data_IF_590532889880
#
_entry.id   IF_590532889880
#
_cell.length_a   1.000
_cell.length_b   1.000
_cell.length_c   1.000
_cell.angle_alpha   90.00
_cell.angle_beta   90.00
_cell.angle_gamma   90.00
#
_symmetry.space_group_name_H-M   'P 1'
#
loop_
_entity.id
_entity.type
_entity.pdbx_description
1 polymer ?
#
# COMPACT_ATOMS: atom_id res chain seq x y z
N UNK A 1 12.63 -14.76 -5.15
CA UNK A 1 14.32 -13.56 -4.20
C UNK A 1 13.32 -12.50 -3.04
N UNK A 2 12.88 -11.17 -4.40
CA UNK A 2 12.39 -10.32 -4.14
C UNK A 2 10.55 -10.22 -3.06
N UNK A 3 10.53 -11.15 -4.11
CA UNK A 3 8.45 -11.76 -3.58
C UNK A 3 8.82 -11.74 -1.90
N UNK A 4 9.89 -12.97 -1.98
CA UNK A 4 9.97 -13.49 -0.30
C UNK A 4 10.60 -12.61 0.81
N UNK A 5 11.31 -11.46 0.34
CA UNK A 5 11.79 -10.53 1.10
C UNK A 5 10.47 -9.27 1.66
N UNK A 6 9.68 -9.11 0.21
CA UNK A 6 8.67 -8.56 0.83
C UNK A 6 7.60 -9.32 1.77
N UNK A 7 7.13 -10.64 1.89
CA UNK A 7 6.74 -11.14 2.51
C UNK A 7 7.38 -11.35 4.14
N UNK A 8 8.57 -11.67 4.20
CA UNK A 8 9.35 -11.29 5.16
C UNK A 8 9.13 -10.16 6.36
N UNK A 9 9.31 -8.52 5.21
CA UNK A 9 9.59 -7.24 5.80
C UNK A 9 8.02 -7.11 6.65
N UNK A 10 7.05 -7.68 6.14
CA UNK A 10 5.67 -7.60 6.59
C UNK A 10 5.20 -8.35 7.29
N UNK A 11 5.95 -9.83 7.78
CA UNK A 11 5.70 -10.79 8.82
C UNK A 11 6.55 -10.43 10.04
N UNK A 12 7.64 -9.49 10.02
CA UNK A 12 8.62 -9.75 10.74
C UNK A 12 8.23 -8.16 11.89
N UNK A 13 8.21 -6.95 10.95
CA UNK A 13 7.65 -5.78 11.55
C UNK A 13 6.84 -5.78 12.91
N UNK A 14 6.09 -6.48 13.67
CA UNK A 14 6.09 -6.69 15.14
C UNK A 14 6.95 -7.08 15.66
N UNK A 15 7.72 -7.39 15.41
CA UNK A 15 9.07 -8.18 16.42
C UNK A 15 10.66 -7.40 16.42
N UNK A 16 10.47 -6.34 15.64
CA UNK A 16 11.37 -5.66 15.55
C UNK A 16 12.01 -4.21 16.40
N UNK A 17 13.31 -4.23 17.06
CA UNK A 17 13.57 -2.85 17.20
C UNK A 17 13.15 -1.66 16.43
N UNK A 18 12.84 -0.18 16.89
CA UNK A 18 12.03 0.55 16.17
C UNK A 18 13.10 1.18 15.08
N UNK A 19 14.27 1.25 15.30
CA UNK A 19 15.88 1.43 14.11
C UNK A 19 15.45 0.46 12.86
N UNK A 20 15.02 -1.10 13.37
CA UNK A 20 14.90 -1.79 12.16
C UNK A 20 13.91 -1.58 11.52
N UNK A 21 12.81 -1.51 11.65
CA UNK A 21 11.55 -0.86 11.38
C UNK A 21 11.91 0.29 10.39
N UNK A 22 12.13 0.92 10.89
CA UNK A 22 12.36 2.74 9.91
C UNK A 22 13.49 1.86 8.83
N UNK A 23 14.51 1.50 8.82
CA UNK A 23 15.70 0.94 7.66
C UNK A 23 14.71 -0.05 6.77
N UNK A 24 14.07 -1.19 6.96
CA UNK A 24 13.33 -1.89 6.80
C UNK A 24 12.15 -1.04 5.85
N UNK A 25 11.06 -0.08 6.02
CA UNK A 25 10.33 1.12 5.63
C UNK A 25 10.74 1.30 4.49
N UNK A 26 11.99 1.99 4.95
CA UNK A 26 12.53 2.54 3.50
C UNK A 26 12.91 1.85 2.27
N UNK A 27 12.94 0.68 2.65
CA UNK A 27 13.30 -0.43 1.62
C UNK A 27 12.47 -1.00 0.89
N UNK A 28 10.95 -0.97 1.70
CA UNK A 28 9.85 -1.63 1.10
C UNK A 28 9.15 -0.82 0.33
N UNK A 29 9.56 0.52 1.15
CA UNK A 29 8.65 1.55 -0.33
C UNK A 29 9.92 1.65 -1.48
N UNK A 30 10.85 1.33 -1.86
CA UNK A 30 11.76 1.42 -3.13
C UNK A 30 11.04 -0.05 -3.88
N UNK A 31 10.69 -0.75 -2.98
CA UNK A 31 10.32 -2.07 -3.89
C UNK A 31 8.69 -2.20 -4.07
N UNK A 32 7.79 -1.22 -3.94
CA UNK A 32 6.65 -0.61 -4.66
C UNK A 32 6.82 0.21 -5.99
N UNK A 33 7.70 0.54 -5.89
CA UNK A 33 8.49 0.87 -7.69
C UNK A 33 9.50 0.12 -7.92
N UNK A 34 9.30 -1.18 -7.97
CA UNK A 34 10.12 -2.35 -8.60
C UNK A 34 10.10 -2.41 -10.32
N UNK A 35 10.44 -2.43 -10.89
CA UNK A 35 10.10 -2.80 -12.18
C UNK A 35 9.66 -3.93 -12.64
N UNK A 36 9.71 -5.10 -11.66
CA UNK A 36 8.94 -6.38 -11.72
C UNK A 36 6.95 -6.46 -11.10
N UNK A 37 6.23 -6.38 -11.67
CA UNK A 37 4.87 -6.39 -11.30
C UNK A 37 4.56 -7.69 -10.17
N UNK A 38 4.94 -8.50 -10.23
CA UNK A 38 4.94 -9.37 -8.98
C UNK A 38 5.15 -8.62 -8.10
N UNK A 39 6.24 -8.29 -8.08
CA UNK A 39 6.43 -7.62 -6.52
C UNK A 39 6.08 -6.34 -6.22
N UNK A 40 5.47 -5.63 -7.07
CA UNK A 40 4.56 -4.63 -6.88
C UNK A 40 3.43 -5.20 -6.25
N UNK A 41 3.00 -5.98 -6.89
CA UNK A 41 1.65 -6.62 -6.56
C UNK A 41 2.14 -7.51 -5.00
N UNK A 42 3.09 -7.71 -4.63
CA UNK A 42 3.28 -8.61 -3.59
C UNK A 42 3.56 -7.58 -2.59
N UNK A 43 3.92 -6.80 -2.55
CA UNK A 43 4.31 -4.58 -2.32
C UNK A 43 2.82 -4.29 -1.74
N UNK A 44 2.02 -4.72 -2.54
CA UNK A 44 0.82 -3.57 -1.96
C UNK A 44 -0.10 -4.77 -0.76
N UNK A 45 -0.02 -6.04 -0.66
CA UNK A 45 -0.51 -7.23 0.16
C UNK A 45 0.65 -7.22 1.67
N UNK A 46 1.53 -6.11 2.11
CA UNK A 46 2.14 -5.86 3.08
C UNK A 46 2.44 -4.32 3.95
N UNK A 47 1.92 -3.62 2.53
CA UNK A 47 1.31 -2.53 3.35
C UNK A 47 0.68 -1.93 4.43
N UNK A 48 -0.50 -2.52 4.31
CA UNK A 48 -1.21 -2.46 5.68
C UNK A 48 -0.49 -3.08 7.00
N UNK A 49 -0.04 -4.07 7.00
CA UNK A 49 1.03 -4.37 8.03
C UNK A 49 2.11 -3.74 8.19
N UNK A 50 2.69 -3.05 7.14
CA UNK A 50 4.16 -1.51 6.86
C UNK A 50 3.37 -0.86 8.04
N UNK A 51 2.25 -0.17 7.89
CA UNK A 51 1.25 0.98 8.31
C UNK A 51 1.12 0.99 9.53
N UNK A 52 0.46 -0.28 10.12
CA UNK A 52 0.41 -0.63 11.39
C UNK A 52 2.10 -0.63 12.21
N UNK A 53 2.63 -0.59 11.68
CA UNK A 53 4.04 -1.16 12.44
C UNK A 53 5.03 0.32 12.39
N UNK A 54 4.82 1.06 11.39
CA UNK A 54 5.33 2.40 11.38
C UNK A 54 4.83 4.09 12.12
N UNK A 55 3.26 3.00 12.06
CA UNK A 55 2.37 4.30 12.50
C UNK A 55 1.61 5.18 11.74
N UNK A 56 0.93 5.86 12.34
CA UNK A 56 -0.24 6.97 11.32
C UNK A 56 0.96 8.13 10.43
N UNK A 57 1.86 8.84 11.43
CA UNK A 57 3.08 9.73 10.84
C UNK A 57 3.58 9.51 9.35
N UNK A 58 4.16 8.29 9.55
CA UNK A 58 5.15 7.56 8.56
C UNK A 58 4.23 6.96 7.46
N UNK A 59 2.90 6.85 8.00
CA UNK A 59 1.86 6.04 7.15
C UNK A 59 1.51 6.83 6.03
N UNK A 60 1.46 8.43 6.93
CA UNK A 60 0.86 9.25 6.31
C UNK A 60 2.08 9.91 4.99
N UNK A 61 2.76 10.10 5.73
CA UNK A 61 3.62 11.33 5.16
C UNK A 61 4.90 10.54 3.72
N UNK A 62 4.62 9.07 3.65
CA UNK A 62 5.47 7.54 2.84
C UNK A 62 4.94 7.08 2.47
N UNK A 63 4.13 5.70 3.05
CA UNK A 63 3.69 4.57 2.62
C UNK A 63 2.03 5.69 1.40
N UNK A 64 1.34 6.46 2.15
CA UNK A 64 -0.02 6.47 1.37
C UNK A 64 0.60 7.28 -0.14
N UNK A 65 1.66 8.33 -0.49
CA UNK A 65 2.05 8.59 -1.69
C UNK A 65 2.43 7.14 -2.87
N UNK A 66 3.19 6.48 -2.03
CA UNK A 66 3.46 5.23 -2.50
C UNK A 66 2.24 4.12 -3.38
N UNK A 67 0.94 4.15 -2.17
CA UNK A 67 0.15 3.75 -2.34
C UNK A 67 -1.23 4.08 -3.46
N UNK A 68 -0.92 5.76 -3.72
CA UNK A 68 -1.80 6.63 -4.69
C UNK A 68 -0.93 6.30 -6.24
N UNK A 69 0.40 5.97 -6.25
CA UNK A 69 0.75 5.70 -7.18
C UNK A 69 0.68 3.87 -7.74
N UNK A 70 0.26 3.05 -6.90
CA UNK A 70 0.26 1.96 -7.52
C UNK A 70 -1.49 2.04 -8.04
N UNK A 71 -2.17 3.01 -7.03
CA UNK A 71 -3.73 2.67 -7.94
C UNK A 71 -3.40 3.38 -8.70
N UNK A 72 -2.66 3.54 -9.54
CA UNK A 72 -2.78 4.34 -10.83
C UNK A 72 -1.82 3.76 -11.58
N UNK A 73 -0.83 2.09 -11.45
CA UNK A 73 -0.07 1.26 -12.05
C UNK A 73 -0.30 1.21 -13.61
N UNK A 74 0.44 0.87 -13.93
CA UNK A 74 0.01 0.34 -15.61
C UNK A 74 -0.71 -0.64 -15.25
N UNK A 75 0.08 -2.19 -14.59
CA UNK A 75 -0.34 -3.05 -14.92
C UNK A 75 -1.84 -3.46 -14.02
N UNK A 76 -3.56 -3.97 -14.18
CA UNK A 76 -4.23 -3.96 -13.74
C UNK A 76 -4.25 -5.11 -12.16
N UNK A 77 -3.32 -5.75 -12.45
CA UNK A 77 -3.11 -6.95 -10.64
C UNK A 77 -2.88 -6.01 -10.25
N UNK A 78 -1.75 -4.51 -10.51
CA UNK A 78 -1.40 -4.16 -8.79
C UNK A 78 -2.59 -3.19 -8.43
N UNK A 79 -2.66 -2.87 -9.68
CA UNK A 79 -4.25 -1.79 -9.42
C UNK A 79 -5.21 -2.16 -8.25
N UNK A 80 -5.50 -3.55 -9.01
CA UNK A 80 -6.27 -4.50 -7.66
C UNK A 80 -5.69 -4.67 -6.72
N UNK A 81 -4.71 -5.22 -6.72
CA UNK A 81 -3.87 -5.46 -5.22
C UNK A 81 -3.80 -4.10 -4.09
N UNK A 82 -3.94 -3.25 -5.04
CA UNK A 82 -3.41 -1.88 -4.44
C UNK A 82 -4.99 -1.25 -3.77
N UNK A 83 -5.60 -1.81 -4.41
CA UNK A 83 -7.04 -1.20 -3.70
C UNK A 83 -8.01 -2.05 -2.84
N UNK A 84 -7.44 -3.67 -2.98
CA UNK A 84 -7.43 -4.18 -1.48
C UNK A 84 -6.91 -3.47 -0.32
N UNK A 85 -5.89 -3.23 -0.58
CA UNK A 85 -4.51 -2.33 0.52
C UNK A 85 -5.09 -1.43 0.96
N UNK A 86 -5.55 -0.55 0.15
CA UNK A 86 -6.48 0.56 0.57
C UNK A 86 -7.79 0.63 1.52
N UNK A 87 -8.48 -0.64 1.00
CA UNK A 87 -9.69 -0.90 2.02
C UNK A 87 -8.92 -1.53 3.51
N UNK A 88 -8.24 -2.36 3.43
CA UNK A 88 -7.17 -2.79 4.69
C UNK A 88 -6.95 -1.68 5.79
N UNK A 89 -6.33 -0.96 5.07
CA UNK A 89 -5.89 0.19 5.55
C UNK A 89 -6.59 1.24 6.11
N UNK A 90 -8.18 1.57 5.84
CA UNK A 90 -9.11 1.91 6.21
C UNK A 90 -9.94 1.07 7.49
N UNK A 91 -9.69 0.15 7.01
CA UNK A 91 -10.63 -0.64 8.10
C UNK A 91 -9.56 -1.27 9.51
N UNK A 92 -8.08 -1.00 9.05
CA UNK A 92 -7.56 -0.95 10.45
C UNK A 92 -7.04 0.36 10.90
N UNK A 93 -7.90 1.73 10.24
CA UNK A 93 -7.91 3.20 10.59
C UNK A 93 -6.28 3.09 10.87
N UNK A 94 -5.29 3.47 9.89
CA UNK A 94 -3.82 2.99 9.86
C UNK A 94 -3.66 4.40 9.22
N UNK A 95 -4.28 5.37 8.55
CA UNK A 95 -4.50 6.65 8.26
C UNK A 95 -5.47 7.12 9.19
N UNK A 96 -5.10 8.56 9.40
CA UNK A 96 -6.46 9.58 10.23
C UNK A 96 -7.56 9.61 9.11
N UNK A 97 -8.61 9.54 9.67
CA UNK A 97 -10.05 9.57 9.02
C UNK A 97 -10.16 10.53 8.35
N UNK A 98 -9.69 11.69 8.33
CA UNK A 98 -9.88 12.90 7.65
C UNK A 98 -8.85 12.63 5.70
N UNK A 99 -7.64 11.82 6.28
CA UNK A 99 -6.50 11.57 5.34
C UNK A 99 -7.55 10.72 4.59
N UNK A 100 -7.53 9.78 4.85
CA UNK A 100 -8.55 8.66 4.67
C UNK A 100 -9.69 8.70 3.76
N UNK A 101 -10.48 9.62 4.15
CA UNK A 101 -12.34 10.43 2.98
C UNK A 101 -11.55 10.75 2.04
N UNK A 102 -10.44 11.83 2.19
CA UNK A 102 -10.00 12.93 1.04
C UNK A 102 -9.03 11.78 0.00
N UNK A 103 -8.23 11.20 0.31
CA UNK A 103 -7.48 10.56 -0.45
C UNK A 103 -7.69 9.41 -1.10
N UNK A 104 -8.08 8.42 -0.14
CA UNK A 104 -8.36 6.98 -0.39
C UNK A 104 -9.59 7.00 -1.14
N UNK A 105 -10.33 7.29 -0.62
CA UNK A 105 -12.46 7.37 -1.51
C UNK A 105 -12.32 7.55 -2.66
N UNK A 106 -11.65 8.90 -3.25
CA UNK A 106 -11.72 9.23 -4.59
C UNK A 106 -11.52 8.16 -5.75
N UNK A 107 -10.32 7.81 -4.91
CA UNK A 107 -9.64 6.66 -5.88
C UNK A 107 -10.24 5.22 -6.34
N UNK A 108 -11.05 4.59 -5.07
CA UNK A 108 -12.04 3.51 -5.14
C UNK A 108 -13.09 4.25 -5.77
N UNK A 109 -13.39 4.99 -6.09
CA UNK A 109 -14.50 5.37 -6.71
C UNK A 109 -14.17 5.77 -8.25
N UNK A 110 -12.69 6.30 -8.31
CA UNK A 110 -12.54 6.45 -10.12
C UNK A 110 -12.04 4.89 -10.76
N UNK A 111 -11.82 3.52 -10.00
CA UNK A 111 -11.43 2.33 -9.99
C UNK A 111 -12.65 1.53 -10.35
N UNK A 112 -13.93 1.63 -9.59
CA UNK A 112 -15.37 1.41 -9.54
C UNK A 112 -15.98 1.85 -10.95
N UNK A 113 -15.83 3.12 -11.09
CA UNK A 113 -16.17 3.83 -12.34
C UNK A 113 -15.64 3.45 -13.57
N UNK A 114 -14.65 3.14 -13.72
CA UNK A 114 -13.77 2.33 -14.95
C UNK A 114 -14.14 0.91 -14.92
N UNK A 115 -14.67 -0.19 -14.06
CA UNK A 115 -15.18 -1.43 -14.21
C UNK A 115 -16.56 -1.16 -14.17
N UNK A 116 -17.30 -0.59 -13.85
CA UNK A 116 -18.67 -0.31 -14.46
C UNK A 116 -18.86 0.85 -16.04
N UNK A 117 -18.65 0.00 -16.95
CA UNK A 117 -18.65 0.76 -17.95
C UNK A 117 -19.80 2.07 -18.39
N UNK A 118 -19.53 3.58 -18.68
CA UNK A 118 -20.61 3.99 -18.96
C UNK A 118 -21.36 3.61 -19.70
N UNK A 119 -22.67 3.48 -19.41
CA UNK A 119 -23.31 3.26 -19.87
C UNK A 119 -23.54 3.99 -21.47
N UNK A 120 -23.77 3.51 -23.17
CA UNK A 120 -23.74 4.27 -24.33
C UNK A 120 -24.73 5.32 -24.21
#
# INVERSE_FOLDING_TARGET
ARVVCGRLLGAMTPKFERRLVETFFSKAMDMCQDTDYEVRVCMCEQLPALAAAVGPEQSTSTLLPELQELLRDEEVSVRVAALEAAVALLEGRALPQETARRQVLPALREVVGKSVGDPE
#
